data_IF_907184713907
#
_entry.id   IF_907184713907
#
_cell.length_a   1.000
_cell.length_b   1.000
_cell.length_c   1.000
_cell.angle_alpha   90.00
_cell.angle_beta   90.00
_cell.angle_gamma   90.00
#
_symmetry.space_group_name_H-M   'P 1'
#
loop_
_entity.id
_entity.type
_entity.pdbx_description
1 polymer ?
#
# COMPACT_ATOMS: atom_id res chain seq x y z
N UNK A 1 16.18 -7.72 22.19
CA UNK A 1 15.48 -7.75 21.76
C UNK A 1 14.78 -7.61 21.22
N UNK A 2 14.50 -6.87 20.72
CA UNK A 2 13.62 -7.22 20.65
C UNK A 2 13.22 -7.02 19.08
N UNK A 3 13.22 -6.75 19.37
CA UNK A 3 12.57 -7.23 17.93
C UNK A 3 11.93 -6.62 17.45
N UNK A 4 11.88 -5.32 16.65
CA UNK A 4 11.12 -5.05 16.21
C UNK A 4 10.43 -5.59 15.48
N UNK A 5 9.09 -5.29 15.39
CA UNK A 5 7.99 -6.27 14.63
C UNK A 5 7.59 -5.35 13.70
N UNK A 6 7.50 -4.38 13.78
CA UNK A 6 6.94 -3.13 12.62
C UNK A 6 8.44 -2.83 11.59
N UNK A 7 8.34 -2.92 10.83
CA UNK A 7 9.18 -2.55 9.69
C UNK A 7 9.13 -0.89 9.47
N UNK A 8 9.75 -0.98 9.32
CA UNK A 8 10.01 0.94 8.80
C UNK A 8 10.20 0.67 7.66
N UNK A 9 8.93 1.39 6.53
CA UNK A 9 9.41 0.95 5.05
C UNK A 9 10.29 2.68 4.52
N UNK A 10 10.96 2.11 3.88
CA UNK A 10 12.17 3.16 2.90
C UNK A 10 11.54 3.02 1.93
N UNK A 11 12.14 4.16 1.31
CA UNK A 11 12.14 4.62 -0.65
C UNK A 11 12.50 3.29 -1.26
N UNK A 12 12.53 2.76 -2.06
CA UNK A 12 13.12 1.47 -2.26
C UNK A 12 12.85 0.81 -2.32
N UNK A 13 11.83 0.03 -1.25
CA UNK A 13 11.64 -1.17 -0.61
C UNK A 13 10.40 -1.72 -1.54
N UNK A 14 10.55 -2.88 -1.44
CA UNK A 14 9.50 -3.82 -2.28
C UNK A 14 8.36 -4.28 -1.31
N UNK A 15 6.97 -3.50 -1.97
CA UNK A 15 5.86 -3.61 -0.96
C UNK A 15 4.69 -4.46 -2.17
N UNK A 16 3.77 -4.92 -0.75
CA UNK A 16 2.89 -5.06 -0.91
C UNK A 16 1.55 -5.27 -0.51
N UNK A 17 0.50 -5.32 -0.25
CA UNK A 17 -0.53 -4.87 0.02
C UNK A 17 -1.16 -6.20 1.18
N UNK A 18 -1.55 -5.90 2.52
CA UNK A 18 -1.36 -6.99 2.84
C UNK A 18 -2.90 -7.12 3.00
N UNK A 19 -3.23 -9.13 2.35
CA UNK A 19 -4.32 -9.40 2.11
C UNK A 19 -5.22 -9.37 3.60
N UNK A 20 -4.57 -9.70 4.63
CA UNK A 20 -5.65 -9.62 5.89
C UNK A 20 -5.99 -8.42 6.25
N UNK A 21 -5.66 -7.27 5.61
CA UNK A 21 -6.27 -5.99 5.53
C UNK A 21 -7.17 -4.91 5.21
N UNK A 22 -7.18 -6.44 3.98
CA UNK A 22 -8.22 -5.84 2.34
C UNK A 22 -9.78 -5.30 2.80
N UNK A 23 -10.34 -6.35 3.92
CA UNK A 23 -11.58 -6.19 4.14
C UNK A 23 -11.71 -4.72 4.84
N UNK A 24 -10.53 -4.27 5.59
CA UNK A 24 -10.86 -3.08 6.75
C UNK A 24 -10.45 -1.97 5.61
N UNK A 25 -9.69 -2.07 4.57
CA UNK A 25 -9.40 -0.84 3.83
C UNK A 25 -11.02 -1.21 3.13
N UNK A 26 -11.61 -2.14 2.12
CA UNK A 26 -13.00 -1.73 1.55
C UNK A 26 -14.00 -1.23 2.84
N UNK A 27 -14.07 -1.60 4.30
CA UNK A 27 -14.79 -0.59 4.80
C UNK A 27 -14.34 0.47 5.12
N UNK A 28 -13.37 1.21 5.11
CA UNK A 28 -13.04 2.52 5.36
C UNK A 28 -13.10 3.52 4.22
N UNK A 29 -13.03 2.91 2.96
CA UNK A 29 -13.10 3.69 2.08
C UNK A 29 -14.80 3.52 1.23
N UNK A 30 -15.70 2.55 2.38
CA UNK A 30 -16.88 2.66 1.86
C UNK A 30 -17.53 3.98 1.77
N UNK A 31 -17.82 4.23 0.77
CA UNK A 31 -18.17 5.64 0.50
C UNK A 31 -19.20 5.75 -0.81
N UNK A 32 -20.23 6.93 -0.89
CA UNK A 32 -20.79 6.66 -2.61
C UNK A 32 -20.17 8.25 -3.20
N UNK A 33 -19.05 8.31 -2.77
CA UNK A 33 -18.12 9.43 -3.49
C UNK A 33 -17.66 8.78 -4.51
N UNK A 34 -17.70 8.98 -5.85
CA UNK A 34 -17.43 8.10 -6.74
C UNK A 34 -15.47 8.73 -6.79
N UNK A 35 -15.37 9.50 -6.17
CA UNK A 35 -13.53 9.95 -5.91
C UNK A 35 -12.88 8.88 -5.53
N UNK A 36 -13.60 8.78 -4.56
CA UNK A 36 -13.62 7.60 -3.06
C UNK A 36 -13.15 5.73 -3.94
N UNK A 37 -14.49 5.77 -4.11
CA UNK A 37 -14.47 4.56 -5.20
C UNK A 37 -13.51 4.46 -6.36
N UNK A 38 -13.16 5.14 -6.81
CA UNK A 38 -12.52 4.70 -8.06
C UNK A 38 -10.66 5.02 -7.11
N UNK A 39 -10.68 5.29 -6.29
CA UNK A 39 -9.75 4.96 -5.39
C UNK A 39 -9.40 3.52 -5.21
N UNK A 40 -10.46 3.36 -4.47
CA UNK A 40 -10.72 1.87 -3.85
C UNK A 40 -10.45 0.64 -4.83
N UNK A 41 -10.87 1.21 -6.03
CA UNK A 41 -10.67 0.28 -7.73
C UNK A 41 -9.22 0.11 -7.87
N UNK A 42 -8.92 1.13 -7.78
CA UNK A 42 -7.13 1.12 -8.19
C UNK A 42 -5.94 0.71 -6.98
N UNK A 43 -6.27 0.73 -5.94
CA UNK A 43 -6.16 0.35 -4.77
C UNK A 43 -6.20 -1.26 -4.94
N UNK A 44 -6.95 -1.87 -5.31
CA UNK A 44 -7.64 -3.22 -5.07
C UNK A 44 -7.20 -4.19 -6.64
N UNK A 45 -6.54 -3.21 -7.33
CA UNK A 45 -5.82 -3.85 -8.45
C UNK A 45 -4.75 -4.09 -8.77
N UNK A 46 -4.18 -3.26 -7.65
CA UNK A 46 -2.77 -3.93 -6.70
C UNK A 46 -2.40 -4.52 -6.15
N UNK A 47 -3.31 -5.61 -5.72
CA UNK A 47 -3.39 -5.99 -4.59
C UNK A 47 -2.24 -7.37 -4.78
N UNK A 48 -2.62 -8.31 -6.28
CA UNK A 48 -1.49 -8.78 -6.26
C UNK A 48 -0.12 -8.82 -7.06
N UNK A 49 0.41 -7.23 -6.57
CA UNK A 49 1.33 -6.60 -7.43
C UNK A 49 2.22 -6.47 -6.85
N UNK A 50 3.80 -6.32 -7.01
CA UNK A 50 4.64 -5.66 -5.93
C UNK A 50 5.22 -4.26 -6.14
N UNK A 51 4.88 -3.49 -5.50
CA UNK A 51 5.63 -2.24 -5.91
C UNK A 51 6.68 -1.73 -5.40
N UNK A 52 7.31 -0.42 -5.70
CA UNK A 52 8.57 -0.13 -5.31
C UNK A 52 7.88 1.07 -4.08
N UNK A 53 8.36 1.18 -3.32
CA UNK A 53 8.65 2.62 -2.53
C UNK A 53 9.04 3.89 -2.88
N UNK A 54 8.17 4.95 -3.52
CA UNK A 54 8.74 5.87 -4.51
C UNK A 54 9.02 7.40 -3.50
N UNK A 55 7.94 7.48 -2.55
CA UNK A 55 7.87 8.69 -1.47
C UNK A 55 7.46 8.38 -0.59
N UNK A 56 7.79 8.47 0.88
CA UNK A 56 7.43 8.56 1.73
C UNK A 56 6.28 9.72 2.38
N UNK A 57 5.29 9.83 2.49
CA UNK A 57 4.51 10.83 3.19
C UNK A 57 3.38 10.44 4.34
N UNK A 58 4.20 10.36 5.46
CA UNK A 58 3.28 10.29 6.88
C UNK A 58 2.28 8.76 6.75
N UNK A 59 1.14 8.99 6.64
CA UNK A 59 0.41 8.12 6.85
C UNK A 59 -0.28 7.80 5.60
N UNK A 60 0.61 7.94 4.35
CA UNK A 60 0.65 7.55 3.13
C UNK A 60 2.09 7.03 2.60
N UNK A 61 2.13 6.18 2.16
CA UNK A 61 2.83 5.82 0.81
C UNK A 61 2.96 6.08 -0.60
N UNK A 62 3.39 6.75 -1.44
CA UNK A 62 3.78 6.78 -2.86
C UNK A 62 3.98 5.57 -3.31
N UNK A 63 3.35 4.00 -3.75
CA UNK A 63 3.91 3.20 -4.26
C UNK A 63 4.11 3.07 -5.76
N UNK A 64 5.15 3.08 -6.75
CA UNK A 64 5.33 2.68 -7.93
C UNK A 64 4.94 1.40 -8.70
N UNK A 65 4.26 1.30 -9.38
CA UNK A 65 3.86 -0.32 -9.62
C UNK A 65 4.29 -0.82 -11.25
N UNK A 66 4.82 -1.68 -11.72
CA UNK A 66 5.53 -2.09 -12.67
C UNK A 66 4.83 -1.80 -14.45
N UNK A 67 3.19 -1.43 -13.96
CA UNK A 67 2.82 -0.46 -15.25
C UNK A 67 2.97 0.56 -15.37
N UNK A 68 4.07 1.09 -14.75
CA UNK A 68 4.33 2.92 -14.27
C UNK A 68 4.03 3.85 -14.03
N UNK A 69 3.02 3.34 -12.97
CA UNK A 69 1.95 4.27 -12.23
C UNK A 69 2.10 4.54 -11.20
N UNK A 70 1.80 5.81 -10.43
CA UNK A 70 2.22 5.51 -8.96
C UNK A 70 0.70 5.69 -8.20
N UNK A 71 0.65 5.18 -7.49
CA UNK A 71 0.06 5.56 -5.86
C UNK A 71 -0.31 5.19 -4.45
N UNK A 72 -0.58 5.99 -4.11
CA UNK A 72 -0.48 6.86 -2.68
C UNK A 72 -1.75 5.46 -2.24
N UNK A 73 -1.24 5.24 -1.22
CA UNK A 73 -0.92 3.73 -0.28
C UNK A 73 -1.52 3.89 1.11
N UNK A 74 -2.07 3.94 1.78
CA UNK A 74 -2.19 4.06 3.44
C UNK A 74 -1.27 3.31 3.87
N UNK A 75 -0.49 3.84 5.02
CA UNK A 75 1.53 3.02 4.74
C UNK A 75 0.68 1.90 6.10
N UNK A 76 -0.13 1.69 6.80
CA UNK A 76 -0.48 0.94 7.50
C UNK A 76 -1.47 -0.54 6.97
N UNK A 77 -1.48 -0.71 5.54
CA UNK A 77 -1.90 -1.93 4.71
C UNK A 77 -0.61 -1.93 3.80
N UNK A 78 0.51 -1.54 3.95
CA UNK A 78 1.60 -2.20 3.09
C UNK A 78 2.26 -3.57 4.06
N UNK A 79 3.10 -4.85 3.37
CA UNK A 79 4.20 -5.29 3.84
C UNK A 79 5.13 -4.74 2.76
N UNK A 80 6.60 -5.04 3.48
CA UNK A 80 7.35 -4.89 3.25
C UNK A 80 8.42 -5.98 2.92
N UNK A 81 8.51 -6.45 1.67
CA UNK A 81 8.79 -7.85 1.35
C UNK A 81 10.14 -8.12 1.60
N UNK A 82 10.78 -9.21 1.54
CA UNK A 82 12.24 -9.38 1.88
C UNK A 82 13.13 -9.33 1.15
N UNK A 83 14.24 -8.98 0.86
CA UNK A 83 15.27 -8.22 -0.08
C UNK A 83 16.12 -9.48 -0.08
N UNK A 84 16.42 -10.13 -1.33
CA UNK A 84 17.09 -11.01 -1.80
C UNK A 84 18.53 -10.76 -1.73
#
# INVERSE_FOLDING_TARGET
MTTQLHTAINVGDKVTIDNDKIEIFKAETSSDDKAVRQYQQLVLGGIDQVGVVKELGGNLTTVSYPDGWDLPVPTKYLIVLPSE
#
